data_IF_567488749095
#
_entry.id   IF_567488749095
#
_cell.length_a   1.000
_cell.length_b   1.000
_cell.length_c   1.000
_cell.angle_alpha   90.00
_cell.angle_beta   90.00
_cell.angle_gamma   90.00
#
_symmetry.space_group_name_H-M   'P 1'
#
loop_
_entity.id
_entity.type
_entity.pdbx_description
1 polymer ?
#
# COMPACT_ATOMS: atom_id res chain seq x y z
N UNK A 1 6.73 -59.19 42.93
CA UNK A 1 5.22 -59.53 43.06
C UNK A 1 5.27 -60.19 41.29
N UNK A 2 4.32 -61.29 41.68
CA UNK A 2 4.35 -62.16 40.56
C UNK A 2 3.02 -61.78 39.73
N UNK A 3 2.74 -62.50 38.45
CA UNK A 3 2.18 -61.77 37.36
C UNK A 3 0.46 -62.06 37.47
N UNK A 4 0.58 -62.97 38.71
CA UNK A 4 -1.34 -63.08 39.17
C UNK A 4 -1.79 -61.95 40.00
N UNK A 5 -0.65 -61.87 41.00
CA UNK A 5 -1.38 -60.70 41.66
C UNK A 5 -1.32 -58.91 40.84
N UNK A 6 -0.41 -58.59 40.20
CA UNK A 6 -0.60 -57.55 39.15
C UNK A 6 -1.50 -57.71 38.55
N UNK A 7 -2.46 -58.45 38.24
CA UNK A 7 -3.62 -58.88 37.83
C UNK A 7 -4.98 -58.87 38.43
N UNK A 8 -5.22 -59.04 39.65
CA UNK A 8 -5.92 -58.88 40.67
C UNK A 8 -5.86 -57.68 41.17
N UNK A 9 -4.70 -56.51 41.18
CA UNK A 9 -4.90 -55.31 41.64
C UNK A 9 -5.74 -54.99 40.32
N UNK A 10 -4.99 -55.00 39.11
CA UNK A 10 -5.63 -53.99 37.75
C UNK A 10 -6.82 -54.16 38.18
N UNK A 11 -7.44 -55.37 38.28
CA UNK A 11 -9.14 -55.44 38.14
C UNK A 11 -9.67 -54.69 39.57
N UNK A 12 -8.80 -54.81 40.43
CA UNK A 12 -9.39 -53.93 41.77
C UNK A 12 -9.50 -52.52 41.24
N UNK A 13 -8.73 -51.94 40.63
CA UNK A 13 -8.32 -50.46 40.44
C UNK A 13 -8.52 -50.11 38.92
N UNK A 14 -9.38 -50.68 38.21
CA UNK A 14 -9.83 -50.72 36.66
C UNK A 14 -10.20 -48.82 36.43
N UNK A 15 -11.26 -48.56 37.10
CA UNK A 15 -11.91 -47.37 37.19
C UNK A 15 -10.69 -46.20 37.53
N UNK A 16 -9.36 -46.27 38.64
CA UNK A 16 -8.54 -45.17 38.63
C UNK A 16 -7.47 -45.59 37.27
N UNK A 17 -6.96 -46.42 36.97
CA UNK A 17 -6.48 -46.60 36.00
C UNK A 17 -6.85 -46.10 34.77
N UNK A 18 -7.90 -46.32 34.25
CA UNK A 18 -8.74 -45.64 33.12
C UNK A 18 -8.90 -43.96 33.74
N UNK A 19 -9.18 -43.62 34.70
CA UNK A 19 -8.86 -42.22 34.96
C UNK A 19 -7.19 -41.57 35.10
N UNK A 20 -6.45 -42.03 35.00
CA UNK A 20 -4.95 -41.84 35.30
C UNK A 20 -4.81 -41.91 33.60
N UNK A 21 -5.16 -42.65 32.84
CA UNK A 21 -4.56 -42.62 31.20
C UNK A 21 -5.50 -41.74 30.75
N UNK A 22 -6.81 -41.46 31.29
CA UNK A 22 -7.63 -40.50 30.60
C UNK A 22 -7.29 -38.89 30.85
N UNK A 23 -6.95 -38.75 31.79
CA UNK A 23 -5.75 -37.39 32.07
C UNK A 23 -4.34 -37.41 31.47
N UNK A 24 -3.79 -38.35 30.99
CA UNK A 24 -2.56 -38.33 30.64
C UNK A 24 -3.03 -38.03 28.67
N UNK A 25 -3.87 -38.69 28.51
CA UNK A 25 -4.22 -38.31 26.84
C UNK A 25 -5.13 -36.79 26.81
N UNK A 26 -5.16 -36.79 27.87
CA UNK A 26 -6.16 -35.43 28.34
C UNK A 26 -4.96 -33.78 27.87
N UNK A 27 -4.02 -34.29 28.43
CA UNK A 27 -2.71 -33.62 28.64
C UNK A 27 -1.77 -33.72 27.74
N UNK A 28 -1.32 -34.27 27.03
CA UNK A 28 -1.06 -34.83 25.91
C UNK A 28 -1.24 -34.25 24.74
N UNK A 29 -2.90 -34.31 24.30
CA UNK A 29 -3.66 -33.35 23.66
C UNK A 29 -3.88 -32.11 23.86
N UNK A 30 -3.97 -31.54 25.02
CA UNK A 30 -3.49 -29.83 25.33
C UNK A 30 -2.66 -29.33 24.81
N UNK A 31 -0.97 -30.19 24.96
CA UNK A 31 0.01 -29.93 24.54
C UNK A 31 0.02 -29.66 23.13
N UNK A 32 -0.41 -30.79 21.99
CA UNK A 32 -0.16 -30.74 21.08
C UNK A 32 -1.11 -29.60 20.45
N UNK A 33 -2.19 -29.83 21.20
CA UNK A 33 -3.26 -28.94 20.64
C UNK A 33 -2.83 -27.09 20.71
N UNK A 34 -2.50 -26.86 21.56
CA UNK A 34 -1.20 -25.61 21.97
C UNK A 34 -0.23 -25.49 21.35
N UNK A 35 0.26 -26.49 20.50
CA UNK A 35 1.70 -25.95 19.77
C UNK A 35 0.67 -25.95 18.09
N UNK A 36 -0.13 -26.77 17.58
CA UNK A 36 -0.56 -26.48 16.23
C UNK A 36 -1.68 -25.27 16.52
N UNK A 37 -2.33 -24.28 17.87
CA UNK A 37 -2.71 -23.28 17.36
C UNK A 37 -1.62 -22.29 17.04
N UNK A 38 -0.42 -22.37 18.04
CA UNK A 38 0.41 -21.33 17.45
C UNK A 38 0.96 -21.04 16.19
N UNK A 39 1.11 -22.52 15.60
CA UNK A 39 1.46 -22.50 14.05
C UNK A 39 -0.08 -22.20 13.40
N UNK A 40 -1.35 -22.04 13.74
CA UNK A 40 -1.76 -21.85 13.30
C UNK A 40 -2.27 -20.23 12.82
N UNK A 41 -2.07 -19.80 14.02
CA UNK A 41 -1.79 -18.37 14.25
C UNK A 41 -0.72 -17.89 13.68
N UNK A 42 0.51 -18.49 13.63
CA UNK A 42 1.93 -17.77 12.71
C UNK A 42 0.79 -17.93 11.00
N UNK A 43 0.82 -19.18 9.95
CA UNK A 43 -0.21 -19.35 9.42
C UNK A 43 -1.41 -18.50 9.23
N UNK A 44 -2.36 -17.91 9.62
CA UNK A 44 -2.96 -16.65 9.03
C UNK A 44 -2.61 -16.06 9.28
N UNK A 45 -1.66 -15.05 10.31
CA UNK A 45 -1.15 -13.85 10.04
C UNK A 45 0.05 -13.94 8.36
N UNK A 46 0.50 -15.01 8.11
CA UNK A 46 1.30 -15.08 6.92
C UNK A 46 0.04 -14.66 5.90
N UNK A 47 -1.02 -15.73 5.42
CA UNK A 47 -2.17 -15.43 4.94
C UNK A 47 -2.89 -13.90 4.67
N UNK A 48 -2.87 -13.53 6.18
CA UNK A 48 -3.47 -12.34 5.80
C UNK A 48 -2.49 -11.15 4.80
N UNK A 49 -1.08 -11.02 5.13
CA UNK A 49 0.07 -10.31 4.53
C UNK A 49 -0.35 -10.83 3.67
N UNK A 50 0.16 -11.90 2.93
CA UNK A 50 -0.06 -12.18 1.56
C UNK A 50 -1.46 -11.45 0.93
N UNK A 51 -2.61 -11.76 1.36
CA UNK A 51 -3.85 -11.05 0.86
C UNK A 51 -3.47 -9.82 1.11
N UNK A 52 -3.10 -8.76 1.91
CA UNK A 52 -2.81 -7.07 2.16
C UNK A 52 -1.64 -7.32 0.81
N UNK A 53 -0.64 -7.97 0.20
CA UNK A 53 0.29 -7.66 -0.50
C UNK A 53 -0.41 -7.86 -2.02
N UNK A 54 -1.25 -9.11 -2.18
CA UNK A 54 -2.32 -9.08 -3.45
C UNK A 54 -3.12 -8.24 -4.28
N UNK A 55 -3.72 -7.42 -2.81
CA UNK A 55 -5.01 -6.39 -3.01
C UNK A 55 -4.52 -5.19 -3.54
N UNK A 56 -3.20 -4.85 -2.36
CA UNK A 56 -2.26 -3.74 -3.01
C UNK A 56 -1.83 -3.58 -4.96
N UNK A 57 -1.03 -5.01 -5.02
CA UNK A 57 -0.87 -5.67 -6.58
C UNK A 57 -2.19 -5.17 -7.30
N UNK A 58 -3.62 -6.23 -6.82
CA UNK A 58 -4.82 -5.50 -7.67
C UNK A 58 -4.73 -3.85 -7.79
N UNK A 59 -4.99 -3.62 -6.86
CA UNK A 59 -4.83 -1.67 -6.85
C UNK A 59 -3.73 -1.07 -7.65
N UNK A 60 -2.71 -1.59 -8.39
CA UNK A 60 -1.87 -0.98 -8.37
C UNK A 60 -1.68 -0.91 -9.94
N UNK A 61 -2.06 -2.21 -10.52
CA UNK A 61 -2.62 -2.83 -11.69
C UNK A 61 -3.91 -1.68 -12.25
N UNK A 62 -5.01 -1.59 -11.34
CA UNK A 62 -5.98 -0.80 -11.72
C UNK A 62 -5.25 0.92 -11.91
N UNK A 63 -4.68 1.09 -10.85
CA UNK A 63 -3.74 2.45 -11.05
C UNK A 63 -2.92 2.50 -12.43
N UNK A 64 -1.80 1.36 -13.09
CA UNK A 64 -0.93 1.68 -14.02
C UNK A 64 -1.98 2.07 -15.03
N UNK A 65 -3.41 0.94 -15.43
CA UNK A 65 -4.30 1.23 -16.61
C UNK A 65 -4.43 2.73 -16.18
N UNK A 66 -5.50 2.85 -15.34
CA UNK A 66 -6.19 4.67 -15.35
C UNK A 66 -5.30 5.34 -16.14
N UNK A 67 -3.93 5.55 -14.81
CA UNK A 67 -2.88 6.61 -15.77
C UNK A 67 -2.29 6.15 -17.21
N UNK A 68 -2.80 5.17 -17.84
CA UNK A 68 -2.40 4.74 -19.12
C UNK A 68 -3.46 5.38 -19.70
N UNK A 69 -4.41 5.27 -19.76
CA UNK A 69 -5.94 5.88 -20.11
C UNK A 69 -5.88 7.66 -19.97
N UNK A 70 -5.29 8.05 -18.65
CA UNK A 70 -5.33 9.63 -19.03
C UNK A 70 -4.16 9.79 -19.78
N UNK A 71 -2.99 9.25 -19.86
CA UNK A 71 -1.96 9.81 -21.03
C UNK A 71 -2.55 9.11 -22.09
N UNK A 72 -3.49 8.36 -22.70
CA UNK A 72 -4.04 8.34 -23.94
C UNK A 72 -4.92 9.25 -24.21
N UNK A 73 -5.74 9.75 -23.32
CA UNK A 73 -6.53 10.65 -23.37
C UNK A 73 -6.23 12.14 -23.08
N UNK A 74 -5.12 12.45 -22.91
CA UNK A 74 -4.42 13.83 -23.07
C UNK A 74 -3.78 13.68 -24.56
N UNK A 75 -3.55 12.89 -24.73
CA UNK A 75 -3.05 12.71 -26.65
C UNK A 75 -4.52 12.95 -27.61
N UNK A 76 -5.07 12.63 -27.14
CA UNK A 76 -6.51 12.53 -28.04
C UNK A 76 -7.19 13.40 -27.69
N UNK A 77 -7.32 14.29 -26.83
CA UNK A 77 -8.44 15.75 -26.37
C UNK A 77 -8.91 15.54 -27.61
N UNK A 78 -8.17 16.31 -28.44
CA UNK A 78 -8.93 17.19 -29.95
C UNK A 78 -9.49 16.19 -30.81
N UNK A 79 -9.78 14.82 -30.31
CA UNK A 79 -10.59 14.10 -31.08
C UNK A 79 -12.09 13.86 -30.76
N UNK A 80 -11.85 14.16 -29.95
CA UNK A 80 -13.65 14.23 -28.82
C UNK A 80 -14.39 15.20 -29.91
N UNK A 81 -15.09 14.37 -30.55
CA UNK A 81 -16.78 14.40 -31.29
C UNK A 81 -16.89 16.01 -30.82
N UNK A 82 -17.70 16.50 -29.41
CA UNK A 82 -17.71 17.93 -28.57
C UNK A 82 -17.14 17.92 -27.61
N UNK A 83 -17.44 19.29 -26.86
CA UNK A 83 -16.73 19.71 -25.70
C UNK A 83 -18.08 18.95 -24.35
N UNK A 84 -19.20 18.22 -24.34
CA UNK A 84 -19.44 17.78 -23.85
C UNK A 84 -18.81 15.87 -23.54
N UNK A 85 -18.83 15.28 -24.78
CA UNK A 85 -18.38 14.64 -24.99
C UNK A 85 -16.27 14.21 -24.26
N UNK A 86 -15.65 15.51 -24.30
CA UNK A 86 -14.38 15.66 -23.71
C UNK A 86 -14.77 15.77 -22.25
N UNK A 87 -15.70 16.99 -21.55
CA UNK A 87 -15.82 16.85 -20.33
C UNK A 87 -16.35 15.98 -19.22
N UNK A 88 -17.33 14.87 -20.28
CA UNK A 88 -17.37 13.51 -19.24
C UNK A 88 -16.93 12.59 -19.26
N UNK A 89 -15.66 12.27 -20.30
CA UNK A 89 -14.73 11.60 -20.66
C UNK A 89 -13.43 12.12 -19.14
N UNK A 90 -13.18 13.70 -19.15
CA UNK A 90 -12.66 13.94 -18.01
C UNK A 90 -12.62 13.82 -16.38
N UNK A 91 -13.96 14.27 -16.36
CA UNK A 91 -15.16 14.29 -15.09
C UNK A 91 -14.24 12.40 -15.04
N UNK A 92 -14.41 11.23 -15.44
CA UNK A 92 -14.66 10.29 -15.43
C UNK A 92 -13.41 9.76 -15.05
N UNK A 93 -12.22 10.27 -15.32
CA UNK A 93 -10.70 10.15 -15.04
C UNK A 93 -10.46 10.86 -13.78
N UNK A 94 -10.85 12.06 -13.81
CA UNK A 94 -10.92 12.60 -12.22
C UNK A 94 -11.29 11.37 -11.22
N UNK A 95 -12.45 11.38 -11.11
CA UNK A 95 -12.67 10.34 -10.32
C UNK A 95 -12.27 9.39 -10.18
N UNK A 96 -11.96 8.70 -11.13
CA UNK A 96 -10.75 7.22 -11.02
C UNK A 96 -10.19 7.41 -10.43
N UNK A 97 -8.99 8.65 -10.66
CA UNK A 97 -7.89 8.71 -10.02
C UNK A 97 -8.02 9.46 -8.51
N UNK A 98 -9.26 10.50 -8.15
CA UNK A 98 -9.46 10.42 -6.32
C UNK A 98 -9.86 8.81 -5.82
N UNK A 99 -10.76 8.23 -6.80
CA UNK A 99 -11.59 7.15 -5.78
C UNK A 99 -9.76 6.16 -5.70
N UNK A 100 -8.61 6.24 -6.63
CA UNK A 100 -7.60 5.50 -6.33
C UNK A 100 -6.60 5.71 -5.10
N UNK A 101 -6.96 7.17 -4.84
CA UNK A 101 -6.23 8.01 -4.10
C UNK A 101 -6.24 7.30 -2.67
N UNK A 102 -7.76 7.41 -2.52
CA UNK A 102 -8.58 7.02 -1.56
C UNK A 102 -8.51 5.32 -1.25
N UNK A 103 -8.16 4.84 -2.15
CA UNK A 103 -8.14 3.25 -2.05
C UNK A 103 -6.79 3.23 -1.23
N UNK A 104 -5.81 3.45 -2.31
CA UNK A 104 -4.95 3.20 -1.66
C UNK A 104 -3.86 3.98 -0.85
N UNK A 105 -4.49 4.64 0.12
CA UNK A 105 -4.81 5.39 1.37
C UNK A 105 -4.41 3.89 2.47
N UNK A 106 -5.24 2.91 1.76
CA UNK A 106 -5.37 1.44 3.10
C UNK A 106 -4.31 0.69 2.72
N UNK A 107 -3.51 0.78 1.78
CA UNK A 107 -1.99 0.03 2.11
C UNK A 107 -0.95 0.81 1.81
N UNK A 108 -0.83 2.10 1.81
CA UNK A 108 0.29 3.23 1.95
C UNK A 108 -0.24 4.09 2.65
N UNK A 109 -0.06 4.23 4.09
CA UNK A 109 -0.39 4.97 5.77
C UNK A 109 0.54 6.12 5.44
N UNK A 110 0.10 7.33 5.74
CA UNK A 110 0.52 8.55 5.32
C UNK A 110 2.17 8.50 6.35
N UNK A 111 2.73 9.11 5.95
CA UNK A 111 4.71 9.71 6.43
C UNK A 111 4.22 10.64 7.42
N UNK A 112 4.85 10.35 8.86
CA UNK A 112 4.62 11.16 10.03
C UNK A 112 3.41 11.69 10.28
N UNK A 113 2.15 10.47 10.46
CA UNK A 113 0.87 11.19 11.23
C UNK A 113 0.98 11.84 12.62
N UNK A 114 1.88 11.40 13.36
CA UNK A 114 1.53 12.45 14.55
C UNK A 114 2.46 13.78 14.44
N UNK A 115 2.88 14.47 13.67
CA UNK A 115 3.26 15.45 13.26
C UNK A 115 2.92 16.24 12.30
N UNK A 116 2.01 16.21 11.57
CA UNK A 116 1.45 17.08 10.45
C UNK A 116 -0.22 16.68 10.63
N UNK A 117 -1.32 17.84 10.42
CA UNK A 117 -2.30 17.31 10.28
C UNK A 117 -3.04 16.94 11.24
N UNK A 118 -2.77 16.89 12.55
CA UNK A 118 -3.62 16.70 13.65
C UNK A 118 -4.96 16.67 14.18
N UNK A 119 -5.63 17.58 13.39
CA UNK A 119 -6.71 18.35 12.88
C UNK A 119 -7.67 17.53 12.03
N UNK A 120 -7.05 16.71 11.07
CA UNK A 120 -7.06 15.81 9.70
C UNK A 120 -7.84 14.43 10.68
N UNK A 121 -8.57 13.84 9.94
CA UNK A 121 -8.79 12.19 10.25
C UNK A 121 -7.96 11.43 10.11
N UNK A 122 -8.04 10.06 10.63
CA UNK A 122 -6.65 9.70 10.89
C UNK A 122 -5.70 9.47 9.78
N UNK A 123 -6.48 8.77 8.61
CA UNK A 123 -6.37 8.38 7.42
C UNK A 123 -6.02 9.81 6.53
N UNK A 124 -5.87 10.83 6.93
CA UNK A 124 -5.21 12.12 6.19
C UNK A 124 -4.34 12.52 6.64
N UNK A 125 -4.07 12.68 7.95
CA UNK A 125 -2.91 12.73 8.95
C UNK A 125 -1.58 12.42 8.10
N UNK A 126 -0.46 13.29 8.60
CA UNK A 126 0.67 13.17 8.05
C UNK A 126 1.48 14.06 6.53
N UNK A 127 1.96 13.51 5.54
CA UNK A 127 2.39 13.53 3.94
C UNK A 127 1.94 12.53 3.26
N UNK A 128 1.50 12.22 2.42
CA UNK A 128 0.93 11.73 1.47
C UNK A 128 2.18 11.40 0.89
N UNK A 129 2.42 9.55 0.50
CA UNK A 129 3.50 9.10 0.60
C UNK A 129 3.76 9.20 -1.36
N UNK A 130 4.44 9.58 -1.80
CA UNK A 130 5.76 9.69 -3.24
C UNK A 130 4.19 8.83 -4.31
N UNK A 131 3.77 7.36 -3.78
CA UNK A 131 3.16 6.21 -4.76
C UNK A 131 1.77 7.20 -5.27
N UNK A 132 1.37 7.15 -3.88
CA UNK A 132 -0.14 8.23 -3.85
C UNK A 132 0.01 9.78 -4.51
N UNK A 133 1.28 10.31 -4.50
CA UNK A 133 1.20 11.44 -4.90
C UNK A 133 1.46 11.93 -6.68
N UNK A 134 1.77 10.78 -7.24
CA UNK A 134 1.76 10.76 -8.49
C UNK A 134 0.62 10.65 -9.37
N UNK A 135 -0.89 10.25 -8.60
CA UNK A 135 -1.92 10.09 -8.87
C UNK A 135 -2.75 11.67 -8.81
N UNK A 136 -2.41 11.77 -7.68
CA UNK A 136 -2.66 13.74 -7.73
C UNK A 136 -2.20 14.60 -8.86
N UNK A 137 -0.93 14.41 -9.11
CA UNK A 137 -0.19 15.18 -9.81
C UNK A 137 -0.65 14.70 -11.55
N UNK A 138 -1.39 13.54 -11.80
CA UNK A 138 -1.88 13.01 -12.64
C UNK A 138 -3.22 13.96 -12.47
N UNK A 139 -3.63 13.83 -11.78
CA UNK A 139 -5.37 14.81 -11.31
C UNK A 139 -5.18 15.86 -11.76
N UNK A 140 -4.31 17.03 -11.04
CA UNK A 140 -4.20 17.99 -11.71
C UNK A 140 -4.04 18.34 -13.18
N UNK A 141 -3.19 17.78 -13.80
CA UNK A 141 -3.21 17.70 -14.84
C UNK A 141 -3.85 17.28 -16.27
N UNK A 142 -4.69 16.41 -15.70
CA UNK A 142 -5.94 16.07 -16.22
C UNK A 142 -7.02 17.16 -16.04
N UNK A 143 -6.94 18.11 -14.82
CA UNK A 143 -7.89 19.42 -14.38
C UNK A 143 -8.07 20.08 -15.09
N UNK A 144 -6.81 20.44 -15.63
CA UNK A 144 -6.12 21.87 -16.40
C UNK A 144 -6.02 21.16 -17.98
N UNK A 145 -6.33 19.87 -18.34
CA UNK A 145 -6.48 19.99 -19.76
C UNK A 145 -7.99 20.61 -20.13
N UNK A 146 -7.31 20.96 -21.66
CA UNK A 146 -8.85 21.89 -22.50
C UNK A 146 -9.01 20.66 -23.81
N UNK A 147 -10.00 21.00 -24.01
CA UNK A 147 -10.42 20.04 -25.63
C UNK A 147 -9.12 20.70 -26.52
N UNK A 148 -9.24 21.93 -26.87
CA UNK A 148 -8.61 22.75 -27.31
C UNK A 148 -8.02 23.81 -26.87
N UNK A 149 -6.61 23.97 -27.04
CA UNK A 149 -5.71 25.11 -26.74
C UNK A 149 -4.75 24.39 -25.58
N UNK A 150 -4.17 24.99 -24.85
CA UNK A 150 -3.43 24.76 -23.57
C UNK A 150 -2.21 24.25 -24.38
N UNK A 151 -0.87 23.55 -23.19
CA UNK A 151 0.27 22.59 -23.72
C UNK A 151 -0.21 21.67 -24.51
N UNK A 152 1.10 21.43 -25.40
CA UNK A 152 1.30 20.52 -26.25
C UNK A 152 0.50 19.13 -25.79
N UNK A 153 -0.61 18.08 -26.45
CA UNK A 153 -1.08 16.95 -25.65
C UNK A 153 0.05 15.78 -25.59
N UNK A 154 0.93 15.77 -26.14
CA UNK A 154 2.46 14.75 -26.38
C UNK A 154 3.26 15.13 -24.61
N UNK A 155 3.34 16.52 -24.63
CA UNK A 155 3.83 16.92 -23.24
C UNK A 155 3.11 16.47 -22.42
N UNK A 156 2.00 16.69 -21.87
CA UNK A 156 1.07 16.33 -20.88
C UNK A 156 0.49 14.89 -20.71
N UNK A 157 0.67 14.03 -21.83
CA UNK A 157 0.85 12.79 -22.00
C UNK A 157 2.29 11.87 -21.21
N UNK A 158 3.33 12.77 -21.58
CA UNK A 158 4.95 12.88 -21.45
C UNK A 158 5.02 12.76 -19.80
N UNK A 159 3.96 13.81 -19.54
CA UNK A 159 4.16 14.32 -18.06
C UNK A 159 3.31 12.78 -17.06
N UNK A 160 2.16 12.81 -17.91
CA UNK A 160 1.46 11.17 -16.79
C UNK A 160 2.31 10.21 -17.11
N UNK A 161 3.09 9.91 -18.06
CA UNK A 161 3.85 8.24 -18.57
C UNK A 161 4.50 8.53 -17.58
N UNK A 162 5.67 9.57 -16.83
CA UNK A 162 6.16 9.80 -15.78
C UNK A 162 5.93 9.74 -14.53
N UNK A 163 4.37 10.36 -14.50
CA UNK A 163 3.86 9.93 -12.80
C UNK A 163 3.24 8.38 -13.13
N UNK A 164 3.44 7.70 -14.01
CA UNK A 164 3.02 6.41 -14.04
C UNK A 164 4.73 5.61 -13.68
N UNK A 165 5.66 5.65 -14.34
CA UNK A 165 6.96 5.41 -14.18
C UNK A 165 7.21 5.44 -12.53
N UNK A 166 7.18 6.48 -12.10
CA UNK A 166 7.33 6.49 -10.19
C UNK A 166 6.31 6.07 -9.24
N UNK A 167 4.74 5.78 -10.00
CA UNK A 167 4.18 4.71 -9.54
C UNK A 167 4.19 2.89 -9.65
N UNK A 168 4.56 2.87 -10.67
CA UNK A 168 5.63 1.34 -10.85
C UNK A 168 6.56 1.04 -9.99
N UNK A 169 7.53 2.03 -10.10
CA UNK A 169 8.63 2.18 -9.48
C UNK A 169 8.87 2.13 -7.52
N UNK A 170 7.90 3.02 -7.49
CA UNK A 170 7.11 2.53 -5.63
C UNK A 170 6.32 1.31 -5.44
N UNK A 171 5.76 0.71 -6.60
CA UNK A 171 4.77 -0.32 -6.06
C UNK A 171 6.10 -1.42 -6.09
N UNK A 172 6.73 -1.51 -6.86
CA UNK A 172 7.64 -2.70 -7.10
C UNK A 172 8.57 -2.84 -5.67
N UNK A 173 9.02 -1.31 -5.35
CA UNK A 173 9.57 -1.00 -3.79
C UNK A 173 8.80 -1.67 -2.77
N UNK A 174 7.59 -1.59 -2.53
CA UNK A 174 6.68 -1.98 -2.02
C UNK A 174 6.45 -3.41 -1.65
N UNK A 175 6.97 -4.06 -2.60
CA UNK A 175 6.23 -5.57 -2.70
C UNK A 175 7.49 -6.31 -3.20
N UNK A 176 8.54 -5.97 -3.18
CA UNK A 176 9.74 -6.90 -3.68
C UNK A 176 10.29 -7.92 -1.97
N UNK A 177 9.49 -8.88 -1.78
CA UNK A 177 10.29 -10.01 -0.95
C UNK A 177 11.81 -10.17 -0.68
N UNK A 178 12.63 -10.11 -2.10
CA UNK A 178 14.26 -10.20 -1.71
C UNK A 178 14.53 -9.03 -0.95
N UNK A 179 13.96 -7.81 -1.14
CA UNK A 179 14.41 -6.79 -0.02
C UNK A 179 13.76 -7.19 1.75
N UNK A 180 12.64 -7.88 1.85
CA UNK A 180 12.78 -8.21 3.15
C UNK A 180 13.12 -9.34 3.71
N UNK A 181 13.60 -10.39 2.96
CA UNK A 181 14.43 -11.23 3.72
C UNK A 181 16.20 -10.95 3.91
N UNK A 182 16.71 -9.93 3.10
CA UNK A 182 18.06 -8.99 3.35
C UNK A 182 17.86 -8.26 4.21
N UNK A 183 16.77 -7.61 4.52
CA UNK A 183 16.64 -6.54 5.88
C UNK A 183 16.46 -7.07 7.23
N UNK A 184 16.85 -8.57 7.42
CA UNK A 184 16.48 -9.01 9.36
C UNK A 184 18.16 -8.96 9.67
N UNK A 185 19.01 -8.45 9.03
CA UNK A 185 20.31 -8.17 9.58
C UNK A 185 21.30 -7.41 8.92
N UNK A 186 20.96 -6.62 7.84
CA UNK A 186 21.36 -5.38 7.65
C UNK A 186 20.68 -4.22 6.64
N UNK A 187 20.61 -3.03 7.05
CA UNK A 187 19.64 -2.02 6.29
C UNK A 187 18.49 -1.56 6.87
N UNK A 188 18.79 -0.15 8.23
CA UNK A 188 17.43 0.67 8.33
C UNK A 188 17.98 1.91 6.97
N UNK A 189 19.05 1.89 6.17
CA UNK A 189 19.59 2.70 5.77
C UNK A 189 18.79 2.53 4.57
N UNK A 190 19.50 1.68 3.76
CA UNK A 190 18.87 1.40 2.04
C UNK A 190 17.31 2.06 1.95
N UNK A 191 16.67 1.70 2.88
CA UNK A 191 14.92 1.99 2.90
C UNK A 191 14.92 3.34 3.09
N UNK A 192 15.65 4.15 3.62
CA UNK A 192 15.67 5.38 4.00
C UNK A 192 16.79 6.13 2.81
N UNK A 193 17.20 6.20 1.93
CA UNK A 193 17.97 6.41 1.23
C UNK A 193 16.80 6.05 -0.17
N UNK A 194 16.40 4.94 -0.38
CA UNK A 194 14.88 5.14 -1.75
C UNK A 194 13.97 6.18 -1.08
N UNK A 195 13.45 6.04 0.18
CA UNK A 195 12.58 6.90 0.36
C UNK A 195 12.64 8.16 0.36
N UNK A 196 13.90 8.30 0.47
CA UNK A 196 14.27 10.33 -0.05
C UNK A 196 14.48 10.26 -1.64
N UNK A 197 15.24 9.41 -2.31
CA UNK A 197 15.03 9.29 -3.74
C UNK A 197 13.33 9.53 -4.28
N UNK A 198 12.51 9.17 -4.14
CA UNK A 198 11.06 8.52 -4.24
C UNK A 198 10.56 10.38 -3.85
N UNK A 199 10.83 10.65 -2.70
CA UNK A 199 10.52 12.30 -1.91
C UNK A 199 11.11 12.84 -3.57
N UNK A 200 12.09 13.17 -3.26
CA UNK A 200 12.65 13.82 -4.39
C UNK A 200 12.69 13.76 -5.75
N UNK A 201 12.21 12.29 -6.32
CA UNK A 201 11.28 12.52 -7.73
C UNK A 201 9.83 13.19 -8.11
N UNK A 202 9.00 12.51 -6.52
CA UNK A 202 8.21 13.35 -6.84
C UNK A 202 8.10 14.73 -6.57
N UNK A 203 9.30 15.14 -5.39
CA UNK A 203 9.47 16.87 -5.90
C UNK A 203 9.42 17.04 -7.17
N UNK A 204 10.92 16.95 -7.97
CA UNK A 204 11.05 17.41 -9.45
C UNK A 204 9.60 17.11 -10.17
N UNK A 205 8.66 16.12 -10.08
CA UNK A 205 7.34 16.06 -11.05
C UNK A 205 6.23 17.12 -10.41
N UNK A 206 6.15 17.47 -8.93
CA UNK A 206 5.51 18.57 -8.28
C UNK A 206 5.94 19.87 -9.09
N UNK A 207 7.84 19.61 -9.02
CA UNK A 207 7.93 21.11 -9.55
C UNK A 207 8.26 21.62 -11.19
N UNK A 208 7.56 20.24 -12.14
CA UNK A 208 7.74 20.56 -13.22
C UNK A 208 5.95 20.77 -13.19
N UNK A 209 5.18 20.22 -12.72
CA UNK A 209 3.67 20.22 -12.77
C UNK A 209 3.46 22.16 -12.45
N UNK A 210 3.95 22.66 -11.21
CA UNK A 210 3.61 24.24 -10.99
C UNK A 210 3.85 24.87 -11.86
N UNK A 211 5.41 24.68 -12.94
CA UNK A 211 5.91 25.34 -13.89
C UNK A 211 4.76 25.19 -14.65
N UNK A 212 4.43 24.05 -15.02
CA UNK A 212 3.28 23.87 -16.28
C UNK A 212 1.73 24.56 -16.16
N UNK A 213 2.11 24.51 -14.89
CA UNK A 213 -0.07 25.11 -14.32
C UNK A 213 0.39 25.74 -13.42
N UNK A 214 0.89 27.08 -13.49
CA UNK A 214 1.16 27.97 -11.82
C UNK A 214 -0.64 28.36 -11.51
N UNK A 215 -1.47 28.05 -11.87
CA UNK A 215 -2.30 28.28 -11.31
C UNK A 215 -2.81 27.15 -9.97
N UNK A 216 -2.07 26.06 -10.31
CA UNK A 216 -2.19 24.79 -9.18
C UNK A 216 -2.14 25.01 -8.10
N UNK A 217 -3.40 24.73 -7.01
CA UNK A 217 -2.71 24.72 -5.84
C UNK A 217 -2.39 23.75 -5.43
N UNK A 218 -1.48 23.23 -4.84
CA UNK A 218 -1.03 21.74 -3.99
C UNK A 218 -0.62 22.01 -2.99
N UNK A 219 -1.64 21.44 -1.68
CA UNK A 219 -1.84 21.56 -0.49
C UNK A 219 -0.68 21.03 0.45
N UNK A 220 -0.59 21.46 1.91
CA UNK A 220 0.41 20.79 2.15
C UNK A 220 0.66 19.29 2.50
N UNK A 221 0.09 18.72 1.75
CA UNK A 221 -0.62 17.11 2.33
C UNK A 221 0.55 16.24 1.41
N UNK A 222 1.78 17.07 0.97
CA UNK A 222 2.35 16.15 -0.35
C UNK A 222 3.68 15.22 0.46
N UNK A 223 4.27 14.08 0.28
CA UNK A 223 5.91 13.99 0.90
C UNK A 223 6.52 15.31 0.27
N UNK A 224 6.59 15.78 -1.06
CA UNK A 224 7.79 16.52 -1.36
C UNK A 224 7.75 17.85 -0.82
N UNK A 225 7.02 17.87 0.31
CA UNK A 225 6.95 19.54 1.31
C UNK A 225 7.58 19.13 2.46
N UNK A 226 8.01 17.70 2.93
CA UNK A 226 8.78 17.74 3.97
C UNK A 226 10.04 17.87 3.59
N UNK A 227 10.51 18.94 3.47
CA UNK A 227 12.04 19.39 4.17
C UNK A 227 12.14 18.87 5.71
N UNK A 228 13.02 17.92 5.67
CA UNK A 228 13.81 17.79 7.26
C UNK A 228 13.17 18.23 8.15
N UNK A 229 12.36 17.66 9.21
CA UNK A 229 12.43 18.87 10.37
C UNK A 229 13.73 19.12 11.11
N UNK A 230 14.55 20.03 10.88
CA UNK A 230 14.96 20.77 12.23
C UNK A 230 14.41 19.68 13.58
N UNK A 231 15.75 19.43 14.00
CA UNK A 231 15.19 19.29 15.43
C UNK A 231 15.36 20.36 16.22
N UNK A 232 14.29 20.39 16.85
CA UNK A 232 14.40 21.07 17.85
C UNK A 232 15.92 21.06 18.82
N UNK A 233 16.54 21.87 19.19
CA UNK A 233 18.14 22.06 19.89
C UNK A 233 17.41 21.70 21.24
#
# INVERSE_FOLDING_TARGET
MDAAGIFDWLKGNTEIIIGVLSAIVALASALVSRGETAKQRKLQTERLRQSIDAASLEWGGVAIDTLARCGIFARTRHLHGNDAAFLAARTNMLIQLSTLVDRGRMFFPNIDPDGKGIEKEGAYRGSRPPILDVLMFAYHEIESLNREGGLPSDDCAAFIDDCRRLLVSELQAHLDPRRLDEIVERYDDRTKENRQKAKEQAGALRGKLLTRRPNVSLDRGFASNTTTPERPQ
#
